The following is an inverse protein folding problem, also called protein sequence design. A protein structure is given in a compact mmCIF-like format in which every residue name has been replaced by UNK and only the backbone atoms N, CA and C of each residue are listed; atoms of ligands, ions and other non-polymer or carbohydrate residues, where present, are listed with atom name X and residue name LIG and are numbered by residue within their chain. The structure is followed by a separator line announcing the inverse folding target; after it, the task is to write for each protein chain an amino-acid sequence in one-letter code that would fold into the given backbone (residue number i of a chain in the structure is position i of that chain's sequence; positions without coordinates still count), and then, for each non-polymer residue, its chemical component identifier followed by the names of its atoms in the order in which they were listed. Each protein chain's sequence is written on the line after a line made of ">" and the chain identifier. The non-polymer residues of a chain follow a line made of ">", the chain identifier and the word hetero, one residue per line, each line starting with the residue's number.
data_IF_894691732106
#
_entry.id   IF_894691732106
#
_cell.length_a   1.000
_cell.length_b   1.000
_cell.length_c   1.000
_cell.angle_alpha   90.00
_cell.angle_beta   90.00
_cell.angle_gamma   90.00
#
_symmetry.space_group_name_H-M   'P 1'
#
loop_
_entity.id
_entity.type
_entity.pdbx_description
1 polymer ?
#
# COMPACT_ATOMS: atom_id res chain seq x y z
N UNK A 1 3.01 27.19 7.60
CA UNK A 1 2.39 25.54 7.41
C UNK A 1 0.85 25.91 6.55
N UNK A 2 0.85 25.47 5.07
CA UNK A 2 0.11 25.76 4.67
C UNK A 2 -1.26 24.94 4.84
N UNK A 3 -2.43 25.15 4.85
CA UNK A 3 -3.88 24.56 4.67
C UNK A 3 -3.68 23.06 3.68
N UNK A 4 -2.55 23.09 3.16
CA UNK A 4 -2.53 21.96 2.32
C UNK A 4 -2.14 20.58 3.21
N UNK A 5 -1.18 20.81 4.28
CA UNK A 5 -0.98 18.91 4.87
C UNK A 5 -1.75 19.45 6.22
N UNK A 6 -2.48 20.66 6.63
CA UNK A 6 -3.17 20.58 7.75
C UNK A 6 -4.67 20.58 7.83
N UNK A 7 -5.20 20.16 6.75
CA UNK A 7 -6.43 20.66 6.24
C UNK A 7 -6.95 18.90 5.66
N UNK A 8 -5.71 17.80 5.77
CA UNK A 8 -6.41 16.74 5.54
C UNK A 8 -7.32 16.32 6.49
N UNK A 9 -8.68 15.45 5.41
CA UNK A 9 -9.75 15.40 6.41
C UNK A 9 -9.40 13.85 7.27
N UNK A 10 -10.06 14.31 8.51
CA UNK A 10 -9.16 13.08 9.50
C UNK A 10 -9.35 11.84 9.26
N UNK A 11 -10.67 11.32 8.20
CA UNK A 11 -10.84 9.69 8.18
C UNK A 11 -9.81 9.23 7.56
N UNK A 12 -8.42 10.24 6.58
CA UNK A 12 -7.23 9.64 5.85
C UNK A 12 -6.24 8.87 6.98
N UNK A 13 -5.85 9.75 7.88
CA UNK A 13 -5.28 9.09 8.82
C UNK A 13 -5.66 8.40 10.12
N UNK A 14 -6.78 8.21 10.27
CA UNK A 14 -7.58 6.89 11.35
C UNK A 14 -6.95 6.08 10.50
N UNK A 15 -6.73 5.38 11.83
CA UNK A 15 -6.24 3.83 11.87
C UNK A 15 -7.64 2.70 11.38
N UNK A 16 -7.44 2.08 10.56
CA UNK A 16 -8.24 1.10 10.42
C UNK A 16 -7.56 -0.63 10.94
N UNK A 17 -8.63 -1.39 11.15
CA UNK A 17 -7.83 -2.67 11.39
C UNK A 17 -8.59 -3.56 10.45
N UNK A 18 -7.94 -4.02 9.55
CA UNK A 18 -8.56 -5.58 8.62
C UNK A 18 -7.96 -6.36 8.84
N UNK A 19 -8.72 -8.10 9.05
CA UNK A 19 -8.76 -9.22 9.52
C UNK A 19 -8.19 -10.07 7.81
N UNK A 20 -7.17 -10.19 7.33
CA UNK A 20 -7.09 -11.17 6.25
C UNK A 20 -5.94 -12.19 6.24
N UNK A 21 -6.04 -13.09 5.55
CA UNK A 21 -5.51 -14.27 5.67
C UNK A 21 -4.13 -14.15 4.81
N UNK A 22 -2.61 -14.20 5.09
CA UNK A 22 -1.75 -14.38 4.83
C UNK A 22 -1.09 -15.50 4.58
N UNK A 23 -0.60 -16.57 4.18
CA UNK A 23 0.08 -17.70 4.06
C UNK A 23 -0.84 -18.64 4.82
N UNK A 24 -2.45 -18.27 4.42
CA UNK A 24 -3.39 -19.38 5.40
C UNK A 24 -3.50 -18.71 7.03
N UNK A 25 -2.89 -17.93 7.11
CA UNK A 25 -2.84 -17.44 8.60
C UNK A 25 -3.80 -16.49 8.46
N UNK A 26 -4.47 -16.92 9.66
CA UNK A 26 -5.48 -15.09 10.10
C UNK A 26 -4.53 -13.71 10.63
N UNK A 27 -4.17 -13.21 10.05
CA UNK A 27 -3.28 -11.68 10.60
C UNK A 27 -4.28 -10.23 10.50
N UNK A 28 -4.05 -10.01 11.66
CA UNK A 28 -4.58 -8.31 12.12
C UNK A 28 -4.01 -6.77 11.73
N UNK A 29 -3.98 -6.62 10.66
CA UNK A 29 -3.70 -5.51 10.08
C UNK A 29 -4.00 -4.08 10.48
N UNK A 30 -2.70 -3.31 11.13
CA UNK A 30 -3.80 -2.00 11.51
C UNK A 30 -2.55 -1.09 10.91
N UNK A 31 -3.86 -0.48 9.59
CA UNK A 31 -2.64 1.02 8.84
C UNK A 31 -3.93 2.20 8.93
N UNK A 32 -3.56 3.68 8.61
CA UNK A 32 -4.08 4.16 8.12
C UNK A 32 -5.19 4.17 6.70
N UNK A 33 -6.17 4.48 6.59
CA UNK A 33 -6.85 4.50 5.82
C UNK A 33 -6.58 5.24 4.62
N UNK A 34 -5.97 5.95 4.02
CA UNK A 34 -4.91 6.51 2.72
C UNK A 34 -4.21 5.44 2.15
N UNK A 35 -3.50 4.49 2.90
CA UNK A 35 -2.76 3.34 2.79
C UNK A 35 -3.77 2.00 2.18
N UNK A 36 -4.57 1.60 3.11
CA UNK A 36 -6.20 0.70 2.92
C UNK A 36 -6.44 1.06 1.11
N UNK A 37 -6.55 2.29 1.02
CA UNK A 37 -7.21 3.32 -0.21
C UNK A 37 -5.97 2.80 -1.72
N UNK A 38 -4.83 3.03 -1.32
CA UNK A 38 -3.57 2.84 -2.08
C UNK A 38 -3.45 1.02 -2.54
N UNK A 39 -3.53 0.26 -1.14
CA UNK A 39 -3.35 -1.05 -1.31
C UNK A 39 -4.57 -1.68 -2.41
N UNK A 40 -5.93 -1.26 -2.05
CA UNK A 40 -7.07 -1.62 -2.79
C UNK A 40 -6.75 -1.36 -4.08
N UNK A 41 -6.42 0.05 -4.92
CA UNK A 41 -5.79 0.35 -5.76
C UNK A 41 -4.94 -0.70 -6.37
N UNK A 42 -4.10 -0.88 -5.83
CA UNK A 42 -3.04 -1.58 -6.27
C UNK A 42 -3.55 -2.88 -6.63
N UNK A 43 -3.84 -3.64 -5.89
CA UNK A 43 -4.71 -4.91 -5.99
C UNK A 43 -5.91 -4.76 -7.15
N UNK A 44 -6.59 -3.51 -7.10
CA UNK A 44 -7.03 -3.70 -8.70
C UNK A 44 -6.65 -3.57 -9.51
N UNK A 45 -5.70 -2.73 -9.81
CA UNK A 45 -4.77 -2.56 -10.93
C UNK A 45 -4.04 -4.16 -11.56
N UNK A 46 -3.82 -4.48 -10.80
CA UNK A 46 -3.30 -6.20 -10.55
C UNK A 46 -3.82 -7.08 -10.85
N UNK A 47 -5.61 -6.80 -10.86
CA UNK A 47 -6.28 -8.33 -11.33
C UNK A 47 -6.90 -9.10 -10.00
N UNK A 48 -6.35 -8.59 -8.80
CA UNK A 48 -6.68 -9.65 -7.74
C UNK A 48 -7.95 -8.61 -6.21
N UNK A 49 -7.63 -9.53 -5.45
CA UNK A 49 -7.79 -8.74 -4.37
C UNK A 49 -6.46 -8.38 -3.40
N UNK A 50 -7.48 -7.18 -2.43
CA UNK A 50 -6.15 -6.93 -1.17
C UNK A 50 -6.16 -7.81 -0.67
N UNK A 51 -6.57 -8.82 0.12
CA UNK A 51 -5.94 -10.25 0.57
C UNK A 51 -4.86 -10.78 -0.24
N UNK A 52 -5.39 -11.03 -1.17
CA UNK A 52 -4.64 -11.64 -2.23
C UNK A 52 -3.36 -11.33 -2.60
N UNK A 53 -3.07 -9.71 -2.85
CA UNK A 53 -2.24 -8.87 -3.38
C UNK A 53 -1.04 -9.25 -2.05
N UNK A 54 -1.78 -8.62 -0.81
CA UNK A 54 -0.64 -8.82 0.38
C UNK A 54 -0.52 -9.99 0.74
N UNK A 55 -0.79 -11.00 0.35
CA UNK A 55 -0.26 -12.52 0.93
C UNK A 55 0.78 -12.97 -0.13
N UNK A 56 0.97 -12.63 -1.80
CA UNK A 56 1.07 -12.58 -2.77
C UNK A 56 2.92 -12.08 -2.76
N UNK A 57 2.58 -10.65 -2.06
CA UNK A 57 3.59 -9.59 -2.12
C UNK A 57 4.77 -9.91 -0.67
N UNK A 58 3.72 -10.56 0.43
CA UNK A 58 4.52 -11.67 1.86
C UNK A 58 5.13 -12.46 1.41
N UNK A 59 4.60 -13.71 0.00
CA UNK A 59 5.35 -14.84 -0.03
C UNK A 59 6.62 -14.04 -1.34
N UNK A 60 6.29 -13.38 -1.78
CA UNK A 60 7.86 -12.37 -2.42
C UNK A 60 9.17 -12.24 -1.78
N UNK A 61 8.74 -11.25 -0.52
CA UNK A 61 9.16 -10.90 0.32
C UNK A 61 9.88 -11.88 0.85
N UNK A 62 9.67 -13.20 1.66
CA UNK A 62 10.14 -14.04 2.24
C UNK A 62 10.71 -14.59 1.33
N UNK A 63 10.88 -15.09 0.42
CA UNK A 63 11.39 -16.27 -0.64
C UNK A 63 13.10 -15.14 -1.11
N UNK A 64 12.35 -13.73 -1.18
CA UNK A 64 13.76 -12.58 -1.91
C UNK A 64 14.73 -12.22 -0.31
N UNK A 65 13.77 -11.89 0.62
CA UNK A 65 14.84 -11.22 1.72
C UNK A 65 14.37 -12.10 3.46
N UNK A 66 13.74 -13.23 3.07
CA UNK A 66 13.65 -13.72 4.69
C UNK A 66 12.40 -12.98 5.25
N UNK A 67 11.91 -13.33 6.35
CA UNK A 67 11.06 -12.98 7.25
C UNK A 67 10.34 -11.40 7.28
N UNK A 68 10.16 -10.39 7.00
CA UNK A 68 10.02 -9.33 7.03
C UNK A 68 9.82 -8.90 8.62
N UNK A 69 10.91 -8.41 9.16
CA UNK A 69 10.83 -7.25 10.53
C UNK A 69 9.72 -6.78 11.02
N UNK A 70 8.79 -6.06 9.86
CA UNK A 70 7.80 -5.58 9.67
C UNK A 70 7.14 -5.00 8.57
N UNK A 71 6.38 -6.91 8.53
CA UNK A 71 5.48 -6.04 7.03
C UNK A 71 4.43 -5.00 6.82
N UNK A 72 4.04 -4.05 8.14
CA UNK A 72 2.93 -2.80 7.85
C UNK A 72 4.08 -1.88 7.78
N UNK A 73 5.41 -1.77 7.75
CA UNK A 73 6.35 -0.30 7.50
C UNK A 73 6.32 -1.16 6.09
N UNK A 74 6.74 -2.19 5.32
CA UNK A 74 6.67 -2.46 3.89
C UNK A 74 5.41 -2.35 3.38
N UNK A 75 4.12 -2.44 4.11
CA UNK A 75 3.42 -2.18 3.17
C UNK A 75 2.72 -0.11 2.65
N UNK A 76 3.46 0.24 3.67
CA UNK A 76 3.63 1.92 3.67
C UNK A 76 4.44 2.40 2.63
N UNK A 77 5.77 1.44 2.61
CA UNK A 77 6.88 1.42 1.76
C UNK A 77 6.16 1.04 -0.03
N UNK A 78 5.32 0.15 0.22
CA UNK A 78 5.18 -0.40 -1.11
C UNK A 78 4.13 0.83 -1.58
N UNK A 79 3.15 1.26 -1.02
CA UNK A 79 2.52 2.17 -1.02
C UNK A 79 3.01 3.54 -1.82
N UNK A 80 4.20 4.20 -1.07
CA UNK A 80 5.10 5.19 -1.58
C UNK A 80 5.33 4.99 -3.15
N UNK A 81 6.51 3.52 -3.21
CA UNK A 81 6.40 3.33 -4.32
C UNK A 81 5.47 3.15 -5.77
N UNK A 82 4.54 2.90 -5.43
CA UNK A 82 3.61 2.60 -6.19
C UNK A 82 3.28 4.30 -6.19
N UNK A 83 2.73 5.31 -5.85
CA UNK A 83 2.35 6.39 -5.79
C UNK A 83 3.44 7.42 -7.18
N UNK A 84 5.14 6.92 -6.24
CA UNK A 84 6.15 7.71 -7.22
C UNK A 84 6.41 7.13 -8.55
N UNK A 85 6.32 5.70 -8.48
CA UNK A 85 5.88 5.18 -9.90
C UNK A 85 4.68 5.76 -10.83
N UNK A 86 3.67 6.02 -10.30
CA UNK A 86 2.70 7.02 -11.34
C UNK A 86 2.73 7.92 -11.51
N UNK A 87 3.44 8.94 -10.63
CA UNK A 87 4.06 10.12 -10.59
C UNK A 87 5.00 10.75 -11.68
N UNK A 88 6.06 9.76 -11.46
CA UNK A 88 7.52 9.47 -13.03
C UNK A 88 6.71 9.33 -14.02
N UNK A 89 5.57 8.25 -13.77
CA UNK A 89 4.96 8.11 -15.45
C UNK A 89 3.96 9.35 -16.24
N UNK A 90 3.74 10.24 -14.98
CA UNK A 90 2.93 11.41 -15.04
C UNK A 90 3.80 12.57 -15.93
N UNK A 91 4.90 12.47 -15.20
CA UNK A 91 6.41 13.10 -15.67
C UNK A 91 6.52 13.34 -16.79
N UNK A 92 6.90 11.70 -17.49
CA UNK A 92 7.36 11.35 -18.97
C UNK A 92 6.39 11.31 -20.03
N UNK A 93 4.90 11.21 -19.62
CA UNK A 93 3.93 11.39 -20.29
C UNK A 93 3.79 13.14 -21.09
N UNK A 94 4.30 13.93 -20.35
CA UNK A 94 4.00 15.63 -20.10
C UNK A 94 5.90 15.96 -20.56
N UNK A 95 6.29 15.34 -20.93
CA UNK A 95 7.75 15.26 -21.38
C UNK A 95 7.54 15.08 -22.75
N UNK A 96 6.87 14.60 -23.10
CA UNK A 96 7.00 13.58 -24.98
C UNK A 96 5.72 14.56 -25.82
N UNK A 97 4.98 15.80 -24.96
CA UNK A 97 4.97 16.66 -25.83
C UNK A 97 5.41 18.06 -26.33
#
# INVERSE_FOLDING_TARGET
>A
MCRIFAGQAPSRYALTTRRLRLNGQSTSIRLENTFWGILDDIALAEGMTTPAFMSKLHSEVLELHGEPANFTSLLRCTCLVHLERAGHGAAHLLAAE
#
